data_IF_508869721820
#
_entry.id   IF_508869721820
#
_cell.length_a   1.000
_cell.length_b   1.000
_cell.length_c   1.000
_cell.angle_alpha   90.00
_cell.angle_beta   90.00
_cell.angle_gamma   90.00
#
_symmetry.space_group_name_H-M   'P 1'
#
loop_
_entity.id
_entity.type
_entity.pdbx_description
1 polymer ?
#
# COMPACT_ATOMS: atom_id res chain seq x y z
N UNK A 1 -9.19 9.85 20.29
CA UNK A 1 -9.31 10.95 18.64
C UNK A 1 -11.31 10.85 18.67
N UNK A 2 -11.91 12.01 18.00
CA UNK A 2 -13.19 11.96 17.61
C UNK A 2 -13.26 11.52 16.59
N UNK A 3 -14.32 11.10 16.14
CA UNK A 3 -14.92 10.82 14.90
C UNK A 3 -14.42 11.30 13.70
N UNK A 4 -15.05 13.18 14.15
CA UNK A 4 -14.29 13.65 12.79
C UNK A 4 -13.24 13.51 12.51
N UNK A 5 -11.98 13.55 13.58
CA UNK A 5 -10.72 13.73 13.26
C UNK A 5 -10.15 12.85 12.45
N UNK A 6 -11.08 11.25 12.88
CA UNK A 6 -10.87 10.32 11.76
C UNK A 6 -11.45 9.89 10.58
N UNK A 7 -12.22 11.01 10.53
CA UNK A 7 -12.76 11.48 8.97
C UNK A 7 -12.01 11.83 7.93
N UNK A 8 -11.48 13.21 9.01
CA UNK A 8 -10.67 13.91 8.22
C UNK A 8 -9.45 13.02 8.02
N UNK A 9 -8.48 12.28 8.55
CA UNK A 9 -7.81 11.69 8.82
C UNK A 9 -7.47 10.86 6.99
N UNK A 10 -8.58 9.79 7.12
CA UNK A 10 -8.90 9.24 6.48
C UNK A 10 -9.13 9.71 5.09
N UNK A 11 -10.22 10.71 5.07
CA UNK A 11 -9.64 11.42 3.71
C UNK A 11 -8.85 11.87 3.12
N UNK A 12 -7.70 12.73 3.96
CA UNK A 12 -6.51 12.82 3.82
C UNK A 12 -5.58 11.72 3.11
N UNK A 13 -5.56 10.92 3.71
CA UNK A 13 -5.05 9.63 3.73
C UNK A 13 -5.49 9.07 2.48
N UNK A 14 -6.81 9.23 1.43
CA UNK A 14 -6.67 8.52 0.19
C UNK A 14 -6.54 9.91 -0.42
N UNK A 15 -6.65 11.42 -0.14
CA UNK A 15 -6.17 12.29 -1.31
C UNK A 15 -4.47 11.73 -1.40
N UNK A 16 -4.17 11.68 -0.50
CA UNK A 16 -2.61 11.74 -0.29
C UNK A 16 -2.32 10.43 -1.32
N UNK A 17 -2.63 9.54 -1.17
CA UNK A 17 -2.61 8.27 -1.94
C UNK A 17 -2.61 8.16 -3.31
N UNK A 18 -3.84 9.01 -3.49
CA UNK A 18 -4.13 9.29 -5.13
C UNK A 18 -3.24 10.05 -5.41
N UNK A 19 -3.21 10.87 -5.15
CA UNK A 19 -2.15 11.95 -5.51
C UNK A 19 -0.57 11.48 -5.79
N UNK A 20 0.00 10.49 -4.92
CA UNK A 20 1.28 10.02 -5.20
C UNK A 20 0.77 8.86 -6.33
N UNK A 21 -0.45 8.63 -6.94
CA UNK A 21 -0.60 7.82 -8.03
C UNK A 21 -0.73 8.26 -9.15
N UNK A 22 -0.51 10.05 -9.12
CA UNK A 22 -0.51 11.07 -10.09
C UNK A 22 -2.00 11.64 -10.25
N UNK A 23 -3.24 10.81 -9.24
CA UNK A 23 -4.86 11.43 -9.83
C UNK A 23 -4.83 12.10 -8.35
N UNK A 24 -5.51 13.05 -8.32
CA UNK A 24 -6.05 14.30 -7.52
C UNK A 24 -7.62 13.93 -7.82
N UNK A 25 -7.99 12.77 -6.43
CA UNK A 25 -9.36 12.83 -5.78
C UNK A 25 -9.53 14.31 -5.54
N UNK A 26 -11.04 14.97 -5.73
CA UNK A 26 -11.52 15.91 -5.34
C UNK A 26 -12.46 15.62 -4.22
N UNK A 27 -13.38 16.35 -3.41
CA UNK A 27 -14.16 16.31 -2.49
C UNK A 27 -15.59 15.65 -3.57
N UNK A 28 -15.80 16.31 -4.73
CA UNK A 28 -16.97 15.42 -5.58
C UNK A 28 -16.57 14.03 -5.63
N UNK A 29 -15.65 13.54 -6.22
CA UNK A 29 -15.15 12.35 -6.58
C UNK A 29 -15.40 11.43 -5.68
N UNK A 30 -14.67 12.05 -4.32
CA UNK A 30 -14.97 11.00 -2.88
C UNK A 30 -17.09 11.21 -2.52
N UNK A 31 -17.26 12.18 -2.90
CA UNK A 31 -18.97 12.49 -2.70
C UNK A 31 -19.70 11.37 -3.25
N UNK A 32 -18.92 11.37 -4.76
CA UNK A 32 -19.64 10.66 -5.40
C UNK A 32 -18.93 8.67 -5.79
N UNK A 33 -18.41 8.56 -4.82
CA UNK A 33 -17.71 7.34 -4.35
C UNK A 33 -19.17 6.60 -3.42
N UNK A 34 -19.15 7.60 -2.59
CA UNK A 34 -20.11 7.26 -1.33
C UNK A 34 -21.62 7.12 -1.57
N UNK A 35 -22.05 8.02 -2.65
CA UNK A 35 -23.31 8.00 -2.82
C UNK A 35 -23.97 9.23 -2.06
N UNK A 36 -23.23 9.98 -1.85
CA UNK A 36 -23.51 11.80 -0.70
C UNK A 36 -23.41 12.58 -1.64
N UNK A 37 -23.90 14.00 -1.39
CA UNK A 37 -23.84 15.06 -1.86
C UNK A 37 -21.97 15.59 -2.04
N UNK A 38 -21.73 16.19 -2.49
CA UNK A 38 -21.07 17.40 -2.45
C UNK A 38 -20.64 18.24 -0.54
N UNK A 39 -22.16 18.45 -0.63
CA UNK A 39 -22.45 19.17 0.09
C UNK A 39 -22.29 18.87 1.82
N UNK A 40 -23.26 17.81 1.43
CA UNK A 40 -23.21 17.02 2.79
C UNK A 40 -21.97 16.37 3.29
N UNK A 41 -20.67 16.26 2.19
CA UNK A 41 -19.58 15.88 2.50
C UNK A 41 -18.45 16.76 3.40
N UNK A 42 -18.80 17.79 2.41
CA UNK A 42 -17.91 19.44 2.86
C UNK A 42 -18.45 19.57 4.17
N UNK A 43 -20.24 19.62 4.96
CA UNK A 43 -20.86 19.73 5.90
C UNK A 43 -20.00 19.02 7.05
N UNK A 44 -19.61 17.45 7.04
CA UNK A 44 -18.83 16.80 7.82
C UNK A 44 -17.50 16.84 8.12
N UNK A 45 -17.01 17.31 6.75
CA UNK A 45 -15.62 17.75 6.90
C UNK A 45 -15.35 19.11 7.57
N UNK A 46 -15.57 19.94 7.26
CA UNK A 46 -15.90 21.55 7.62
C UNK A 46 -16.73 21.75 9.36
N UNK A 47 -17.11 20.81 9.67
CA UNK A 47 -17.71 20.63 11.29
C UNK A 47 -19.39 21.36 11.18
N UNK A 48 -19.95 21.58 10.00
CA UNK A 48 -21.18 21.95 10.24
C UNK A 48 -22.35 21.00 10.14
N UNK A 49 -22.05 19.70 10.29
CA UNK A 49 -22.57 18.23 10.21
C UNK A 49 -21.81 17.59 11.77
N UNK A 50 -22.61 16.76 12.30
CA UNK A 50 -21.49 15.97 13.50
C UNK A 50 -21.40 14.51 12.48
N UNK A 51 -19.96 14.43 12.91
CA UNK A 51 -19.55 12.84 12.20
C UNK A 51 -19.74 11.82 13.05
N UNK A 52 -21.11 10.76 13.09
CA UNK A 52 -21.16 9.86 13.95
C UNK A 52 -19.78 8.80 13.50
N UNK A 53 -20.05 7.58 14.07
CA UNK A 53 -19.24 6.52 13.61
C UNK A 53 -19.65 5.51 12.26
N UNK A 54 -20.91 5.63 11.90
CA UNK A 54 -21.67 5.07 10.90
C UNK A 54 -21.07 6.29 9.29
N UNK A 55 -20.70 7.11 9.73
CA UNK A 55 -20.06 7.98 8.77
C UNK A 55 -18.13 7.65 8.06
N UNK A 56 -17.81 6.97 9.06
CA UNK A 56 -16.43 6.39 9.60
C UNK A 56 -16.46 4.89 8.94
N UNK A 57 -17.59 4.67 9.01
CA UNK A 57 -17.24 2.54 9.13
C UNK A 57 -17.95 2.84 7.29
N UNK A 58 -19.14 4.19 7.09
CA UNK A 58 -19.45 3.93 5.51
C UNK A 58 -18.23 4.63 4.52
N UNK A 59 -17.34 5.56 5.23
CA UNK A 59 -16.05 5.67 4.25
C UNK A 59 -14.85 4.49 4.34
N UNK A 60 -14.50 3.89 5.29
CA UNK A 60 -13.77 2.60 5.31
C UNK A 60 -13.99 1.78 4.38
N UNK A 61 -15.28 1.35 4.09
CA UNK A 61 -16.34 0.56 3.44
C UNK A 61 -15.86 0.96 2.01
N UNK A 62 -15.99 2.04 1.52
CA UNK A 62 -15.89 2.66 0.15
C UNK A 62 -14.57 2.72 -0.33
N UNK A 63 -13.42 3.16 0.61
CA UNK A 63 -12.13 3.24 0.21
C UNK A 63 -11.02 2.46 0.66
N UNK A 64 -11.68 1.10 1.06
CA UNK A 64 -10.89 -0.20 1.59
C UNK A 64 -9.85 -0.29 1.01
N UNK A 65 -9.94 -0.15 -0.11
CA UNK A 65 -8.64 -0.68 -0.95
C UNK A 65 -7.70 0.28 -1.88
N UNK A 66 -7.79 1.81 -1.27
CA UNK A 66 -7.24 3.24 -1.24
C UNK A 66 -6.26 2.91 0.35
N UNK A 67 -7.09 2.29 1.52
CA UNK A 67 -6.68 2.58 2.66
C UNK A 67 -5.70 1.66 2.77
N UNK A 68 -5.95 0.00 2.39
CA UNK A 68 -5.21 -0.98 2.74
C UNK A 68 -3.90 -0.44 1.59
N UNK A 69 -4.15 0.10 0.70
CA UNK A 69 -2.96 0.24 -0.49
C UNK A 69 -1.76 2.06 -0.04
N UNK A 70 -2.42 2.72 0.70
CA UNK A 70 -2.01 3.70 1.94
C UNK A 70 -1.75 3.31 2.87
N UNK A 71 -1.35 2.38 3.53
CA UNK A 71 -1.01 1.88 4.49
C UNK A 71 0.30 0.64 4.38
N UNK A 72 -0.12 1.05 3.04
CA UNK A 72 1.81 0.01 2.53
C UNK A 72 0.91 -2.06 2.67
N UNK A 73 -0.16 -1.88 2.98
CA UNK A 73 -0.76 -3.12 3.25
C UNK A 73 -1.20 -3.43 1.93
N UNK A 74 -0.08 -3.96 1.27
CA UNK A 74 -0.32 -4.67 -0.40
C UNK A 74 -1.25 -5.60 -0.17
N UNK A 75 -2.37 -5.28 -0.84
CA UNK A 75 -3.38 -6.66 -1.47
C UNK A 75 -2.04 -7.73 -2.00
N UNK A 76 -2.75 -8.74 -1.15
CA UNK A 76 -1.78 -9.87 -1.23
C UNK A 76 -1.52 -10.33 -2.26
N UNK A 77 -1.82 -10.19 -4.04
CA UNK A 77 -2.12 -10.75 -5.43
C UNK A 77 -1.05 -9.11 -6.08
N UNK A 78 -0.54 -8.11 -5.63
CA UNK A 78 -0.05 -7.72 -6.54
C UNK A 78 1.59 -7.39 -6.24
N UNK A 79 2.41 -8.39 -6.80
CA UNK A 79 4.12 -7.74 -6.32
C UNK A 79 4.36 -6.19 -6.90
N UNK A 80 4.07 -5.29 -5.59
CA UNK A 80 4.99 -4.40 -6.43
C UNK A 80 5.97 -3.83 -7.17
N UNK A 81 6.06 -3.07 -7.62
CA UNK A 81 7.14 -2.39 -9.40
C UNK A 81 8.56 -2.98 -8.65
N UNK A 82 8.60 -2.59 -7.29
CA UNK A 82 10.42 -2.73 -6.82
C UNK A 82 10.52 -3.84 -6.52
N UNK A 83 9.35 -4.74 -6.05
CA UNK A 83 9.28 -6.47 -5.39
C UNK A 83 9.58 -6.94 -6.62
N UNK A 84 8.80 -6.77 -8.30
CA UNK A 84 8.80 -7.32 -9.35
C UNK A 84 10.60 -6.73 -9.75
N UNK A 85 10.94 -5.92 -9.87
CA UNK A 85 12.31 -5.81 -10.27
C UNK A 85 13.98 -6.29 -9.80
N UNK A 86 13.63 -6.26 -8.02
CA UNK A 86 14.20 -7.21 -7.65
C UNK A 86 14.09 -8.30 -7.60
N UNK A 87 12.55 -9.58 -7.79
CA UNK A 87 12.83 -10.53 -8.66
C UNK A 87 12.95 -10.47 -9.98
N UNK A 88 13.27 -9.63 -10.68
CA UNK A 88 13.75 -9.40 -12.47
C UNK A 88 15.43 -9.84 -11.95
N UNK A 89 15.71 -9.13 -11.11
CA UNK A 89 17.30 -8.96 -10.80
C UNK A 89 17.75 -10.69 -10.31
N UNK A 90 17.12 -11.18 -9.22
CA UNK A 90 17.39 -11.93 -8.67
C UNK A 90 16.95 -13.64 -10.07
N UNK A 91 16.46 -13.35 -10.88
CA UNK A 91 16.39 -14.24 -11.87
C UNK A 91 17.73 -14.19 -12.77
N UNK A 92 17.85 -13.13 -13.30
CA UNK A 92 18.80 -13.11 -14.20
C UNK A 92 20.53 -13.39 -13.14
N UNK A 93 20.05 -13.02 -12.17
CA UNK A 93 22.06 -13.62 -11.55
C UNK A 93 21.30 -14.86 -11.05
N UNK A 94 20.43 -15.88 -11.16
CA UNK A 94 20.44 -17.08 -11.10
C UNK A 94 20.68 -18.02 -12.44
N UNK A 95 20.19 -17.28 -13.59
CA UNK A 95 20.49 -17.89 -14.91
C UNK A 95 22.06 -17.84 -14.71
N UNK A 96 22.79 -16.26 -14.60
CA UNK A 96 24.36 -16.44 -15.15
C UNK A 96 24.98 -16.93 -13.87
N UNK A 97 24.96 -17.34 -12.73
CA UNK A 97 25.65 -18.05 -12.23
C UNK A 97 25.18 -19.53 -11.62
N UNK A 98 23.85 -19.96 -12.77
CA UNK A 98 23.73 -21.31 -13.15
C UNK A 98 24.73 -21.92 -14.49
N UNK A 99 24.50 -20.77 -15.27
CA UNK A 99 25.44 -21.17 -16.33
C UNK A 99 26.83 -20.97 -15.99
N UNK A 100 27.30 -20.17 -15.46
CA UNK A 100 29.28 -19.98 -14.95
C UNK A 100 29.42 -21.10 -14.25
N UNK A 101 28.51 -21.52 -13.39
CA UNK A 101 28.64 -22.75 -12.06
C UNK A 101 28.46 -24.28 -13.03
N UNK A 102 27.82 -24.50 -13.60
CA UNK A 102 27.42 -25.43 -13.98
C UNK A 102 26.40 -26.26 -13.04
N UNK A 103 25.52 -25.76 -12.65
CA UNK A 103 24.35 -25.65 -11.97
C UNK A 103 23.25 -26.09 -12.43
N UNK A 104 22.04 -26.02 -11.08
CA UNK A 104 20.87 -25.80 -11.68
C UNK A 104 20.71 -24.62 -10.91
N UNK A 105 19.91 -23.63 -11.70
CA UNK A 105 19.01 -22.50 -11.25
C UNK A 105 18.70 -22.47 -9.41
N UNK A 106 17.91 -23.81 -9.72
CA UNK A 106 16.56 -24.24 -8.32
C UNK A 106 17.81 -24.72 -6.78
N UNK A 107 19.38 -24.68 -7.37
CA UNK A 107 20.39 -24.68 -6.70
C UNK A 107 20.93 -23.29 -6.25
N UNK A 108 21.13 -22.55 -7.13
CA UNK A 108 21.66 -20.96 -6.80
C UNK A 108 20.18 -20.61 -6.25
N UNK A 109 19.43 -20.40 -6.75
CA UNK A 109 18.00 -19.72 -5.66
C UNK A 109 17.92 -20.42 -4.23
N UNK A 110 18.69 -21.50 -3.76
CA UNK A 110 18.31 -22.21 -2.76
C UNK A 110 19.01 -21.77 -2.12
N UNK A 111 20.70 -21.35 -2.56
CA UNK A 111 21.89 -20.74 -2.38
C UNK A 111 21.20 -19.45 -1.71
N UNK A 112 20.57 -18.49 -2.59
CA UNK A 112 20.26 -17.16 -2.65
C UNK A 112 19.48 -17.26 -0.96
N UNK A 113 18.50 -18.37 -1.17
CA UNK A 113 17.58 -18.69 0.20
C UNK A 113 18.03 -18.55 1.30
N UNK A 114 18.81 -19.59 1.19
CA UNK A 114 19.91 -19.65 2.49
C UNK A 114 20.53 -18.58 3.35
N UNK A 115 21.21 -17.93 2.42
CA UNK A 115 22.06 -16.70 2.82
C UNK A 115 20.48 -14.98 3.13
N UNK A 116 20.33 -15.27 2.40
CA UNK A 116 19.01 -14.15 2.77
C UNK A 116 18.64 -14.40 4.38
N UNK A 117 18.30 -15.92 4.61
CA UNK A 117 18.09 -15.98 6.13
C UNK A 117 19.30 -15.82 7.17
N UNK A 118 20.61 -16.00 6.90
CA UNK A 118 22.13 -15.62 7.73
C UNK A 118 21.59 -14.06 7.61
N UNK A 119 21.80 -13.30 6.99
CA UNK A 119 22.03 -11.77 6.47
C UNK A 119 20.49 -11.27 7.29
N UNK A 120 19.50 -11.27 7.29
CA UNK A 120 18.64 -11.07 8.62
C UNK A 120 18.95 -11.64 10.23
N UNK A 121 19.83 -11.88 10.37
CA UNK A 121 20.36 -12.61 11.43
C UNK A 121 21.75 -11.60 11.85
N UNK A 122 22.73 -10.94 10.70
CA UNK A 122 23.48 -10.67 11.41
C UNK A 122 23.61 -8.99 10.77
N UNK A 123 22.16 -8.85 10.28
CA UNK A 123 22.31 -7.29 10.13
C UNK A 123 22.00 -6.38 11.43
N UNK A 124 21.63 -6.72 12.44
CA UNK A 124 21.77 -6.18 13.62
C UNK A 124 23.22 -6.07 14.39
N UNK A 125 24.33 -6.65 14.03
CA UNK A 125 25.49 -6.47 14.42
C UNK A 125 26.55 -5.25 13.64
N UNK A 126 25.93 -5.07 12.90
CA UNK A 126 26.46 -4.01 11.78
C UNK A 126 26.12 -2.44 12.24
N UNK A 127 24.91 -2.30 13.17
CA UNK A 127 24.36 -1.25 14.02
C UNK A 127 25.24 -1.57 15.66
#
# INVERSE_FOLDING_TARGET
MNNKDTLNELVNTVKAWAKSQGQRLTVDDIAGRMHITRTYLSGLLGGSKEVTKKHVLDFRSHFKQELLLAAGIESNDKISRERALLLALVHDYTERMALLEGVSEETVKSRIKAKSRLILDDFDSWF
#
